data_IF_806016352546
#
_entry.id   IF_806016352546
#
_cell.length_a   1.000
_cell.length_b   1.000
_cell.length_c   1.000
_cell.angle_alpha   90.00
_cell.angle_beta   90.00
_cell.angle_gamma   90.00
#
_symmetry.space_group_name_H-M   'P 1'
#
loop_
_entity.id
_entity.type
_entity.pdbx_description
1 polymer ?
#
# COMPACT_ATOMS: atom_id res chain seq x y z
N UNK A 1 6.54 2.52 -11.08
CA UNK A 1 6.10 1.51 -11.71
C UNK A 1 4.60 1.79 -10.69
N UNK A 2 3.69 1.97 -10.37
CA UNK A 2 2.39 1.94 -10.10
C UNK A 2 1.89 0.77 -9.73
N UNK A 3 1.53 0.72 -8.54
CA UNK A 3 0.86 -0.49 -7.82
C UNK A 3 -0.47 -1.15 -8.41
N UNK A 4 -0.36 -2.34 -8.34
CA UNK A 4 -2.28 -2.72 -9.18
C UNK A 4 -2.88 -3.36 -7.86
N UNK A 5 -4.26 -3.37 -8.46
CA UNK A 5 -4.79 -4.34 -7.03
C UNK A 5 -4.32 -5.68 -7.22
N UNK A 6 -4.36 -6.57 -5.67
CA UNK A 6 -3.87 -7.60 -5.49
C UNK A 6 -2.53 -7.54 -5.71
N UNK A 7 -1.61 -6.42 -5.50
CA UNK A 7 -0.27 -6.47 -5.92
C UNK A 7 -0.15 -6.59 -4.19
N UNK A 8 0.67 -7.10 -3.73
CA UNK A 8 2.01 -7.72 -2.25
C UNK A 8 2.73 -6.83 -2.00
N UNK A 9 2.87 -5.76 -1.08
CA UNK A 9 3.50 -4.85 -0.38
C UNK A 9 3.99 -4.79 1.01
N UNK A 10 5.11 -4.22 0.63
CA UNK A 10 5.63 -3.84 2.33
C UNK A 10 5.43 -2.42 2.60
N UNK A 11 4.41 -2.09 3.93
CA UNK A 11 4.22 -1.04 4.27
C UNK A 11 5.19 -0.46 4.85
N UNK A 12 5.78 0.88 4.56
CA UNK A 12 6.84 1.80 5.26
C UNK A 12 6.62 2.92 5.80
N UNK A 13 5.87 2.63 7.30
CA UNK A 13 5.62 3.82 7.93
C UNK A 13 5.82 4.30 9.38
N UNK A 14 6.37 4.22 9.85
CA UNK A 14 6.68 4.36 11.22
C UNK A 14 5.43 5.03 12.15
N UNK A 15 4.71 5.74 11.51
CA UNK A 15 3.50 6.12 12.61
C UNK A 15 2.21 5.11 12.55
N UNK A 16 2.22 4.05 11.43
CA UNK A 16 1.31 2.95 10.88
C UNK A 16 1.69 1.88 12.02
N UNK A 17 0.48 0.90 12.98
CA UNK A 17 0.84 0.08 13.62
C UNK A 17 0.95 -1.11 12.58
N UNK A 18 0.99 -1.06 10.98
CA UNK A 18 1.56 -2.46 9.99
C UNK A 18 2.93 -1.60 9.17
N UNK A 19 3.60 -1.67 10.20
CA UNK A 19 5.02 -0.82 10.06
C UNK A 19 6.26 -2.35 9.71
N UNK A 20 6.93 -2.48 8.68
CA UNK A 20 7.12 -3.55 8.02
C UNK A 20 6.36 -5.28 7.31
N UNK A 21 4.82 -5.00 7.85
CA UNK A 21 4.25 -5.95 7.37
C UNK A 21 3.55 -6.23 6.37
N UNK A 22 3.75 -7.24 5.59
CA UNK A 22 3.60 -7.92 4.30
C UNK A 22 2.11 -7.31 4.10
N UNK A 23 1.34 -6.78 3.44
CA UNK A 23 -0.11 -6.60 2.88
C UNK A 23 -0.34 -6.37 1.38
N UNK A 24 -1.74 -6.87 1.11
CA UNK A 24 -2.46 -6.60 0.25
C UNK A 24 -2.84 -5.34 -0.49
N UNK A 25 -2.50 -4.94 -1.91
CA UNK A 25 -3.38 -4.21 -2.30
C UNK A 25 -4.58 -4.45 -2.66
N UNK A 26 -5.73 -3.72 -2.19
CA UNK A 26 -7.27 -3.77 -2.78
C UNK A 26 -7.81 -2.68 -2.98
N UNK A 27 -6.94 -1.64 -3.20
CA UNK A 27 -8.08 -0.60 -3.74
C UNK A 27 -6.68 0.35 -4.61
N UNK A 28 -6.96 1.02 -5.68
CA UNK A 28 -6.02 1.92 -6.00
C UNK A 28 -6.86 3.24 -6.21
N UNK A 29 -6.43 4.51 -5.56
CA UNK A 29 -7.15 6.12 -6.09
C UNK A 29 -6.02 6.99 -5.97
N UNK A 30 -6.32 6.31 -7.72
CA UNK A 30 -5.44 7.71 -8.39
C UNK A 30 -5.85 9.08 -8.48
N UNK A 31 -5.00 10.55 -8.22
CA UNK A 31 -5.41 11.72 -8.18
C UNK A 31 -5.43 12.06 -9.37
N UNK A 32 -6.27 13.28 -9.71
CA UNK A 32 -5.82 13.92 -10.79
C UNK A 32 -4.48 14.70 -11.36
N UNK A 33 -3.59 14.67 -10.32
CA UNK A 33 -2.15 14.64 -10.23
C UNK A 33 -1.00 14.29 -10.67
N UNK A 34 -1.64 12.61 -10.66
CA UNK A 34 -0.81 11.34 -10.99
C UNK A 34 -0.65 10.83 -9.69
N UNK A 35 -0.70 11.44 -8.27
CA UNK A 35 -0.38 10.78 -7.35
C UNK A 35 -1.53 9.72 -7.20
N UNK A 36 -0.72 8.61 -6.84
CA UNK A 36 -1.43 7.22 -6.40
C UNK A 36 -1.94 7.05 -5.01
N UNK A 37 -2.93 6.78 -4.66
CA UNK A 37 -3.36 6.56 -3.23
C UNK A 37 -3.48 4.92 -2.70
N UNK A 38 -3.35 4.53 -1.96
CA UNK A 38 -3.24 2.40 -2.08
C UNK A 38 -4.02 2.13 -0.27
N UNK A 39 -5.05 1.36 -0.70
CA UNK A 39 -5.23 0.85 0.39
C UNK A 39 -4.78 -0.75 0.61
N UNK A 40 -4.43 -0.98 1.55
CA UNK A 40 -4.07 -2.41 2.00
C UNK A 40 -4.65 -2.88 2.86
N UNK A 41 -4.66 -4.55 2.63
CA UNK A 41 -5.20 -5.51 3.62
C UNK A 41 -4.22 -6.12 4.18
N UNK A 42 -4.01 -6.10 5.72
CA UNK A 42 -3.42 -7.12 6.28
C UNK A 42 -3.86 -8.14 6.87
N UNK A 43 -3.33 -8.94 7.63
CA UNK A 43 -4.52 -10.26 8.71
C UNK A 43 -5.35 -9.56 9.67
N UNK A 44 -4.74 -8.82 10.16
CA UNK A 44 -5.45 -7.70 11.57
C UNK A 44 -6.39 -6.76 10.65
N UNK A 45 -6.44 -6.48 10.13
CA UNK A 45 -7.13 -5.33 9.25
C UNK A 45 -6.83 -4.07 8.22
N UNK A 46 -7.03 -2.92 7.62
CA UNK A 46 -6.68 -2.48 6.37
C UNK A 46 -6.10 -0.84 6.36
N UNK A 47 -5.18 -0.51 5.90
CA UNK A 47 -5.08 0.60 5.96
C UNK A 47 -5.27 1.57 4.82
N UNK A 48 -5.49 2.87 4.74
CA UNK A 48 -6.08 3.69 3.61
C UNK A 48 -5.29 4.84 3.42
N UNK A 49 -4.70 5.02 2.25
CA UNK A 49 -4.48 6.11 1.99
C UNK A 49 -3.28 6.20 2.22
N UNK A 50 -2.18 4.92 1.92
CA UNK A 50 -1.16 4.92 1.73
C UNK A 50 -0.35 5.38 0.41
N UNK A 51 0.96 6.12 0.67
CA UNK A 51 1.17 6.80 -0.77
C UNK A 51 2.08 5.81 -1.51
N UNK A 52 2.64 5.83 -2.27
CA UNK A 52 3.39 4.78 -3.30
C UNK A 52 4.79 5.03 -2.75
N UNK A 53 5.06 6.09 -1.97
CA UNK A 53 6.50 6.44 -1.60
C UNK A 53 6.64 5.52 -0.28
N UNK A 54 5.97 5.10 0.48
CA UNK A 54 5.33 4.27 1.75
C UNK A 54 5.49 2.90 1.53
N UNK A 55 5.60 2.27 -0.08
CA UNK A 55 5.69 0.60 0.18
C UNK A 55 7.00 0.11 -0.91
N UNK A 56 7.51 -0.79 -0.56
CA UNK A 56 7.88 -1.52 -1.34
C UNK A 56 7.44 -2.88 -1.89
N UNK A 57 8.08 -3.43 -3.04
CA UNK A 57 7.65 -3.78 -3.87
C UNK A 57 7.60 -5.72 -3.60
N UNK A 58 6.70 -6.32 -3.03
CA UNK A 58 7.65 -7.83 -2.52
C UNK A 58 7.48 -8.71 -4.41
N UNK A 59 8.88 -8.38 -5.03
CA UNK A 59 9.23 -9.75 -5.92
C UNK A 59 9.63 -10.78 -5.47
N UNK A 60 8.47 -11.74 -6.14
CA UNK A 60 8.31 -13.42 -5.77
C UNK A 60 10.13 -13.78 -6.16
#
# INVERSE_FOLDING_TARGET
>A
MAFEEDDTVVLHDKHSEYDGEEGTITQVVETMFGDANYTISFEDGQEQGIPEDSLEAVEE
#
